data_IF_050191272147
#
_entry.id   IF_050191272147
#
_cell.length_a   1.000
_cell.length_b   1.000
_cell.length_c   1.000
_cell.angle_alpha   90.00
_cell.angle_beta   90.00
_cell.angle_gamma   90.00
#
_symmetry.space_group_name_H-M   'P 1'
#
loop_
_entity.id
_entity.type
_entity.pdbx_description
1 polymer ?
#
# COMPACT_ATOMS: atom_id res chain seq x y z
N UNK A 1 -9.87 -52.31 5.38
CA UNK A 1 -8.57 -51.71 4.42
C UNK A 1 -9.21 -50.49 3.14
N UNK A 2 -10.23 -51.18 2.52
CA UNK A 2 -10.80 -50.03 1.86
C UNK A 2 -11.36 -48.30 2.27
N UNK A 3 -12.42 -48.68 3.60
CA UNK A 3 -12.71 -47.61 4.27
C UNK A 3 -11.67 -46.79 4.84
N UNK A 4 -10.60 -47.20 5.73
CA UNK A 4 -9.67 -46.54 6.09
C UNK A 4 -8.41 -45.78 5.29
N UNK A 5 -8.75 -46.30 4.05
CA UNK A 5 -7.88 -45.20 3.16
C UNK A 5 -8.73 -44.27 2.60
N UNK A 6 -9.85 -44.57 2.53
CA UNK A 6 -10.78 -43.29 2.20
C UNK A 6 -11.19 -42.17 3.39
N UNK A 7 -10.95 -42.41 4.49
CA UNK A 7 -10.61 -41.50 5.52
C UNK A 7 -9.48 -40.94 5.59
N UNK A 8 -8.33 -41.47 5.35
CA UNK A 8 -7.03 -41.01 5.54
C UNK A 8 -6.69 -39.99 3.88
N UNK A 9 -7.34 -40.67 3.21
CA UNK A 9 -7.11 -39.42 1.69
C UNK A 9 -8.04 -38.27 2.41
N UNK A 10 -9.27 -38.46 2.83
CA UNK A 10 -10.15 -37.21 3.14
C UNK A 10 -9.58 -36.46 3.78
N UNK A 11 -9.08 -36.68 5.26
CA UNK A 11 -8.27 -36.06 6.17
C UNK A 11 -7.26 -35.23 5.49
N UNK A 12 -6.26 -35.97 4.67
CA UNK A 12 -5.06 -35.20 3.85
C UNK A 12 -5.52 -34.14 2.89
N UNK A 13 -7.04 -34.76 2.30
CA UNK A 13 -7.72 -33.44 1.04
C UNK A 13 -7.78 -32.38 2.22
N UNK A 14 -8.68 -32.20 3.20
CA UNK A 14 -8.78 -31.16 4.59
C UNK A 14 -7.15 -30.73 5.30
N UNK A 15 -6.63 -31.15 4.91
CA UNK A 15 -4.91 -30.37 5.95
C UNK A 15 -4.92 -29.50 4.23
N UNK A 16 -4.83 -30.47 3.41
CA UNK A 16 -4.20 -29.20 2.40
C UNK A 16 -4.94 -28.21 1.99
N UNK A 17 -6.25 -28.37 1.96
CA UNK A 17 -7.71 -27.01 2.03
C UNK A 17 -6.99 -26.31 3.58
N UNK A 18 -6.56 -26.88 4.35
CA UNK A 18 -6.24 -25.85 5.14
C UNK A 18 -5.46 -24.92 5.14
N UNK A 19 -4.20 -25.59 4.71
CA UNK A 19 -2.96 -25.19 4.33
C UNK A 19 -2.98 -24.04 3.20
N UNK A 20 -4.14 -24.21 2.36
CA UNK A 20 -4.14 -23.57 1.58
C UNK A 20 -4.87 -22.33 1.70
N UNK A 21 -5.99 -22.40 2.56
CA UNK A 21 -6.64 -21.18 3.15
C UNK A 21 -5.80 -20.38 4.51
N UNK A 22 -4.91 -21.07 4.91
CA UNK A 22 -3.86 -20.11 5.70
C UNK A 22 -3.08 -19.65 5.01
N UNK A 23 -2.40 -19.89 3.88
CA UNK A 23 -1.45 -18.84 2.82
C UNK A 23 -2.42 -17.97 2.44
N UNK A 24 -3.62 -17.57 2.17
CA UNK A 24 -4.52 -16.60 1.93
C UNK A 24 -4.68 -15.85 3.15
N UNK A 25 -4.76 -16.14 4.05
CA UNK A 25 -4.69 -14.97 5.53
C UNK A 25 -3.73 -14.35 5.74
N UNK A 26 -2.44 -14.51 5.08
CA UNK A 26 -1.72 -13.19 5.41
C UNK A 26 -1.79 -12.30 4.78
N UNK A 27 -2.81 -12.45 3.73
CA UNK A 27 -3.97 -10.62 3.38
C UNK A 27 -4.66 -10.43 4.60
N UNK A 28 -5.10 -9.39 5.09
CA UNK A 28 -5.93 -9.40 5.96
C UNK A 28 -7.58 -9.14 5.35
N UNK A 29 -8.31 -9.62 5.75
CA UNK A 29 -9.65 -10.17 5.22
C UNK A 29 -10.18 -8.25 5.09
N UNK A 30 -10.55 -7.90 3.45
CA UNK A 30 -10.62 -6.60 3.43
C UNK A 30 -9.16 -5.97 2.98
N UNK A 31 -8.26 -6.12 3.08
CA UNK A 31 -6.72 -5.47 2.43
C UNK A 31 -6.58 -5.21 1.20
N UNK A 32 -6.26 -4.18 0.78
CA UNK A 32 -5.63 -4.12 -0.30
C UNK A 32 -4.30 -4.75 -0.09
N UNK A 33 -4.03 -5.30 -1.47
CA UNK A 33 -3.01 -6.49 -2.21
C UNK A 33 -1.57 -5.16 -2.70
N UNK A 34 -1.20 -4.87 -1.73
CA UNK A 34 0.20 -3.73 -2.17
C UNK A 34 1.29 -4.49 -2.63
N UNK A 35 1.63 -4.37 -3.66
CA UNK A 35 2.92 -4.85 -4.18
C UNK A 35 4.26 -4.29 -4.20
N UNK A 36 5.58 -4.35 -3.73
CA UNK A 36 6.29 -3.68 -3.76
C UNK A 36 6.48 -2.58 -5.46
N UNK A 37 6.97 -1.17 -5.66
CA UNK A 37 7.24 -0.72 -6.96
C UNK A 37 9.05 -1.07 -6.74
N UNK A 38 9.02 -1.44 -8.63
CA UNK A 38 10.78 -2.13 -8.65
C UNK A 38 11.73 -1.16 -8.55
N UNK A 39 10.72 0.46 -8.78
CA UNK A 39 12.21 1.38 -8.83
C UNK A 39 11.19 3.04 -8.47
N UNK A 40 11.63 3.71 -7.76
CA UNK A 40 10.95 5.03 -8.03
C UNK A 40 11.53 5.87 -9.09
N UNK A 41 10.67 5.84 -10.41
CA UNK A 41 10.44 6.97 -11.49
C UNK A 41 9.84 7.97 -11.28
N UNK A 42 10.20 9.18 -12.06
CA UNK A 42 9.59 10.66 -12.17
C UNK A 42 8.11 10.86 -11.84
N UNK A 43 7.06 9.39 -12.39
CA UNK A 43 6.07 9.80 -12.19
C UNK A 43 5.81 9.00 -10.95
N UNK A 44 6.26 8.01 -10.16
CA UNK A 44 6.19 8.20 -8.63
C UNK A 44 6.40 9.33 -7.37
N UNK A 45 7.80 10.02 -8.54
CA UNK A 45 7.88 11.60 -7.68
C UNK A 45 6.93 11.68 -7.63
N UNK A 46 6.12 12.11 -8.89
CA UNK A 46 5.03 13.22 -9.05
C UNK A 46 3.81 13.48 -7.89
N UNK A 47 3.66 11.91 -8.02
CA UNK A 47 2.64 11.34 -7.24
C UNK A 47 3.17 11.56 -5.88
N UNK A 48 3.99 11.71 -5.59
CA UNK A 48 4.87 11.78 -4.13
C UNK A 48 4.42 13.14 -3.70
N UNK A 49 4.48 14.29 -4.62
CA UNK A 49 4.25 15.47 -4.76
C UNK A 49 3.11 16.13 -4.44
N UNK A 50 2.21 15.49 -5.39
CA UNK A 50 1.16 15.48 -6.10
C UNK A 50 0.28 15.42 -4.10
N UNK A 51 1.02 14.51 -3.16
CA UNK A 51 0.28 14.07 -1.73
C UNK A 51 0.80 15.00 -0.87
N UNK A 52 1.88 15.59 -1.15
CA UNK A 52 2.67 16.82 -0.61
C UNK A 52 1.72 18.16 -0.41
N UNK A 53 1.43 18.34 -1.69
CA UNK A 53 0.46 19.35 -1.83
C UNK A 53 -0.83 19.45 -1.39
N UNK A 54 -1.30 18.38 -1.48
CA UNK A 54 -2.78 18.08 -1.09
C UNK A 54 -2.99 18.26 0.51
N UNK A 55 -1.24 17.75 1.15
CA UNK A 55 -1.37 17.27 2.57
C UNK A 55 -1.29 18.97 3.00
N UNK A 56 -0.71 19.79 2.29
CA UNK A 56 -0.35 20.68 2.75
C UNK A 56 -1.11 22.08 2.78
N UNK A 57 -2.13 21.71 0.92
CA UNK A 57 -3.19 22.39 1.20
C UNK A 57 -4.98 22.20 2.58
N UNK A 58 -5.13 20.92 2.83
CA UNK A 58 -5.31 20.78 3.51
C UNK A 58 -5.34 20.72 5.06
N UNK A 59 -3.95 20.65 5.64
CA UNK A 59 -3.51 20.85 6.51
C UNK A 59 -2.93 22.31 7.36
N UNK A 60 -2.83 23.13 6.75
CA UNK A 60 -2.64 24.72 6.27
C UNK A 60 -0.84 24.22 6.57
N UNK A 61 -0.23 23.23 6.82
CA UNK A 61 1.45 23.05 7.32
C UNK A 61 2.26 23.26 6.16
N UNK A 62 3.21 23.46 6.23
CA UNK A 62 4.32 23.49 5.43
C UNK A 62 5.66 22.64 5.39
N UNK A 63 5.69 21.86 4.32
CA UNK A 63 6.63 20.86 4.01
C UNK A 63 6.73 20.70 3.17
N UNK A 64 8.19 20.26 2.52
CA UNK A 64 8.31 20.03 1.43
C UNK A 64 8.83 18.30 1.06
N UNK A 65 9.11 17.73 0.01
CA UNK A 65 9.29 16.64 -0.22
C UNK A 65 10.60 16.14 0.28
N UNK A 66 11.35 15.92 0.56
CA UNK A 66 12.92 15.56 0.86
C UNK A 66 13.28 14.64 -0.35
N UNK A 67 12.68 13.18 -0.05
CA UNK A 67 12.69 11.79 -0.66
C UNK A 67 11.48 10.89 -0.50
N UNK A 68 11.18 10.27 -1.51
CA UNK A 68 10.65 9.07 -1.49
C UNK A 68 11.15 7.82 -1.44
N UNK A 69 11.04 7.05 -0.32
CA UNK A 69 11.90 5.95 0.42
C UNK A 69 11.41 4.58 -0.13
N UNK A 70 10.31 4.37 0.05
CA UNK A 70 9.76 3.36 -0.84
C UNK A 70 8.60 3.43 -1.60
N UNK A 71 8.30 2.90 -2.11
CA UNK A 71 6.59 2.53 -3.03
C UNK A 71 6.29 1.33 -2.71
N UNK A 72 5.03 1.12 -2.48
CA UNK A 72 3.87 0.30 -2.95
C UNK A 72 2.62 0.37 -4.03
N UNK A 73 2.22 -0.15 -4.65
CA UNK A 73 0.95 -0.34 -5.08
C UNK A 73 -0.12 -1.15 -5.19
N UNK A 74 -1.01 -1.07 -5.51
CA UNK A 74 -2.56 -2.19 -5.65
C UNK A 74 -3.43 -1.38 -6.36
N UNK A 75 -4.17 -2.43 -7.29
CA UNK A 75 -4.97 -2.49 -7.99
C UNK A 75 -5.95 -2.50 -7.32
N UNK A 76 -6.93 -1.22 -7.35
CA UNK A 76 -8.33 -1.40 -6.91
C UNK A 76 -9.86 -0.70 -7.96
N UNK A 77 -10.43 -1.47 -7.72
CA UNK A 77 -11.80 -0.53 -8.79
C UNK A 77 -11.62 0.31 -8.93
N UNK A 78 -11.50 0.36 -10.36
CA UNK A 78 -11.27 1.26 -11.59
C UNK A 78 -10.33 2.43 -10.80
N UNK A 79 -9.02 1.98 -10.40
CA UNK A 79 -7.84 2.68 -9.85
C UNK A 79 -6.72 1.78 -9.73
N UNK A 80 -5.59 2.80 -8.80
CA UNK A 80 -4.39 2.22 -8.67
C UNK A 80 -4.48 2.97 -7.41
N UNK A 81 -3.92 2.58 -6.02
CA UNK A 81 -3.10 2.93 -5.02
C UNK A 81 -1.63 3.21 -4.74
N UNK A 82 -1.13 4.37 -4.91
CA UNK A 82 0.27 4.02 -4.57
C UNK A 82 0.36 4.23 -3.24
N UNK A 83 0.88 3.65 -2.68
CA UNK A 83 1.35 3.82 -0.64
C UNK A 83 2.84 4.21 -0.88
N UNK A 84 3.26 5.30 -0.76
CA UNK A 84 4.85 5.72 -0.45
C UNK A 84 5.03 6.24 0.90
N UNK A 85 6.54 5.97 1.31
CA UNK A 85 7.05 5.98 2.75
C UNK A 85 7.70 7.84 2.15
N UNK A 86 7.71 8.46 2.52
CA UNK A 86 8.07 10.09 2.29
C UNK A 86 8.95 10.27 3.53
N UNK A 87 10.02 11.38 2.79
CA UNK A 87 10.33 11.83 3.97
C UNK A 87 10.67 13.61 3.34
N UNK A 88 10.11 13.92 4.50
CA UNK A 88 9.65 15.62 4.05
C UNK A 88 9.99 16.46 5.23
N UNK A 89 10.58 17.15 5.08
CA UNK A 89 11.46 18.58 5.34
C UNK A 89 10.37 19.88 5.76
N UNK A 90 10.43 20.30 6.86
CA UNK A 90 9.45 21.37 7.35
C UNK A 90 10.28 22.65 7.19
N UNK A 91 10.19 23.83 7.63
CA UNK A 91 10.69 25.46 7.92
C UNK A 91 11.94 25.03 9.17
N UNK A 92 11.70 23.81 10.36
CA UNK A 92 12.70 23.61 10.81
C UNK A 92 13.82 22.85 10.43
N UNK A 93 13.84 22.57 9.15
CA UNK A 93 14.62 22.07 8.48
C UNK A 93 14.73 20.65 9.54
N UNK A 94 13.71 20.17 9.87
CA UNK A 94 13.76 18.38 10.34
C UNK A 94 13.09 17.68 9.29
N UNK A 95 14.14 16.70 9.23
CA UNK A 95 12.88 15.35 8.02
C UNK A 95 12.65 14.76 9.24
N UNK A 96 11.04 14.60 8.99
CA UNK A 96 10.27 13.54 9.22
C UNK A 96 9.80 12.52 8.15
N UNK A 97 8.98 10.96 9.20
CA UNK A 97 8.62 10.09 7.88
C UNK A 97 7.35 9.77 7.62
N UNK A 98 6.86 9.74 7.10
CA UNK A 98 5.23 10.04 6.73
C UNK A 98 5.08 8.78 5.80
N UNK A 99 3.72 8.34 5.70
CA UNK A 99 3.15 6.89 4.53
C UNK A 99 2.03 7.76 3.93
N UNK A 100 2.25 8.27 2.94
CA UNK A 100 1.11 8.63 2.19
C UNK A 100 0.21 7.78 1.26
N UNK A 101 -1.02 7.23 0.97
CA UNK A 101 -1.90 6.64 0.10
C UNK A 101 -2.74 7.42 -0.63
N UNK A 102 -2.26 7.29 -2.51
CA UNK A 102 -2.92 8.44 -3.20
C UNK A 102 -3.67 7.62 -4.08
N UNK A 103 -5.00 7.44 -4.64
CA UNK A 103 -5.96 7.06 -5.79
C UNK A 103 -5.23 7.66 -7.13
N UNK A 104 -5.17 7.06 -7.93
CA UNK A 104 -5.29 7.30 -9.13
C UNK A 104 -5.87 6.51 -10.28
N UNK A 105 -6.86 7.12 -11.06
CA UNK A 105 -7.50 6.01 -12.55
C UNK A 105 -7.25 6.50 -13.57
N UNK A 106 -6.72 5.75 -14.56
CA UNK A 106 -6.65 5.42 -16.04
C UNK A 106 -7.68 6.75 -16.44
N UNK A 107 -8.86 6.68 -16.08
CA UNK A 107 -10.09 7.05 -16.60
C UNK A 107 -10.32 8.35 -16.51
N UNK A 108 -9.52 8.85 -15.15
CA UNK A 108 -10.40 10.20 -14.63
C UNK A 108 -8.68 10.97 -14.71
N UNK A 109 -9.12 12.34 -15.12
CA UNK A 109 -7.46 13.49 -15.06
C UNK A 109 -7.58 13.91 -13.49
N UNK A 110 -7.77 12.97 -12.80
CA UNK A 110 -7.48 13.59 -11.44
C UNK A 110 -6.94 12.24 -10.79
N UNK A 111 -6.16 12.94 -9.49
CA UNK A 111 -5.86 11.71 -8.26
C UNK A 111 -6.44 12.26 -6.76
N UNK A 112 -6.50 11.19 -6.01
CA UNK A 112 -7.08 11.80 -5.08
C UNK A 112 -6.03 11.44 -3.50
N UNK A 113 -5.39 12.37 -2.37
CA UNK A 113 -5.19 12.14 -1.58
C UNK A 113 -6.34 11.40 -0.42
N UNK A 114 -5.96 10.35 -0.25
CA UNK A 114 -6.48 9.19 0.55
C UNK A 114 -6.03 9.56 2.40
N UNK A 115 -4.78 9.38 2.23
CA UNK A 115 -4.11 9.56 3.73
C UNK A 115 -2.46 10.14 3.73
N UNK A 116 -2.64 10.71 4.82
CA UNK A 116 -1.01 11.50 4.66
C UNK A 116 -0.92 11.38 6.46
N UNK A 117 -0.40 9.90 6.73
CA UNK A 117 -0.10 9.83 8.28
C UNK A 117 1.52 9.52 8.88
N UNK A 118 1.84 10.30 9.38
CA UNK A 118 3.04 10.22 10.40
C UNK A 118 3.67 9.12 10.78
N UNK A 119 4.89 8.68 10.69
CA UNK A 119 5.24 7.25 10.68
C UNK A 119 6.15 7.96 12.20
N UNK A 120 5.66 7.05 13.38
CA UNK A 120 6.82 7.32 14.55
C UNK A 120 7.89 6.80 14.77
N UNK A 121 9.31 7.06 14.37
CA UNK A 121 10.09 6.01 14.83
C UNK A 121 10.75 5.80 16.28
#
# INVERSE_FOLDING_TARGET
>A
MKTAMKLQTLILLMVILMAYAAAWEQSAPGGYHYRPLTYINEYVVEIANFAVVEYCKESGTKVNLNKVIKGESSTVNEGINYRLTLSVVGEDSVSKIYESVVWESPLLPFRILISFIGLRA
#
